data_IF_121744880199
#
_entry.id   IF_121744880199
#
_cell.length_a   1.000
_cell.length_b   1.000
_cell.length_c   1.000
_cell.angle_alpha   90.00
_cell.angle_beta   90.00
_cell.angle_gamma   90.00
#
_symmetry.space_group_name_H-M   'P 1'
#
loop_
_entity.id
_entity.type
_entity.pdbx_description
1 polymer ?
#
# COMPACT_ATOMS: atom_id res chain seq x y z
N UNK A 1 4.86 -11.47 -26.58
CA UNK A 1 5.26 -10.89 -25.18
C UNK A 1 4.02 -9.93 -25.04
N UNK A 2 2.99 -10.08 -24.84
CA UNK A 2 1.79 -8.92 -25.34
C UNK A 2 1.86 -7.87 -23.89
N UNK A 3 2.03 -6.55 -24.60
CA UNK A 3 1.85 -5.38 -23.59
C UNK A 3 1.11 -5.73 -22.49
N UNK A 4 0.93 -6.15 -21.19
CA UNK A 4 0.03 -5.82 -20.03
C UNK A 4 -1.39 -5.35 -20.13
N UNK A 5 -2.51 -5.41 -20.33
CA UNK A 5 -3.31 -4.95 -20.53
C UNK A 5 -3.94 -4.76 -18.96
N UNK A 6 -3.39 -3.94 -18.28
CA UNK A 6 -3.67 -3.75 -16.78
C UNK A 6 -5.16 -2.42 -16.76
N UNK A 7 -5.85 -2.34 -17.54
CA UNK A 7 -7.29 -1.63 -17.94
C UNK A 7 -8.33 -2.45 -18.34
N UNK A 8 -8.52 -3.74 -18.64
CA UNK A 8 -8.95 -5.33 -19.30
C UNK A 8 -8.85 -5.91 -18.16
N UNK A 9 -7.92 -5.79 -16.80
CA UNK A 9 -7.60 -6.74 -15.72
C UNK A 9 -8.47 -6.53 -14.71
N UNK A 10 -8.55 -4.59 -14.73
CA UNK A 10 -8.55 -3.80 -13.66
C UNK A 10 -10.50 -4.22 -13.83
N UNK A 11 -11.02 -3.88 -15.04
CA UNK A 11 -12.21 -4.03 -15.19
C UNK A 11 -13.02 -5.49 -14.92
N UNK A 12 -12.19 -6.76 -15.65
CA UNK A 12 -12.40 -7.83 -15.34
C UNK A 12 -12.73 -8.33 -13.76
N UNK A 13 -11.78 -8.05 -13.56
CA UNK A 13 -12.04 -8.32 -11.34
C UNK A 13 -12.29 -7.51 -10.46
N UNK A 14 -12.88 -6.12 -10.98
CA UNK A 14 -14.03 -5.45 -10.60
C UNK A 14 -15.39 -5.92 -11.04
N UNK A 15 -15.57 -6.37 -12.39
CA UNK A 15 -17.01 -7.05 -12.73
C UNK A 15 -17.47 -8.22 -11.96
N UNK A 16 -16.31 -9.11 -11.61
CA UNK A 16 -16.51 -10.38 -10.92
C UNK A 16 -16.67 -10.24 -9.41
N UNK A 17 -16.61 -8.80 -8.73
CA UNK A 17 -17.06 -8.59 -7.48
C UNK A 17 -18.62 -7.97 -7.36
N UNK A 18 -18.64 -7.47 -8.35
CA UNK A 18 -20.35 -6.95 -8.57
C UNK A 18 -21.33 -7.85 -8.92
N UNK A 19 -22.12 -8.23 -7.79
CA UNK A 19 -23.25 -9.10 -7.83
C UNK A 19 -24.74 -8.23 -8.69
N UNK A 20 -25.22 -9.41 -9.14
CA UNK A 20 -26.36 -8.61 -10.47
C UNK A 20 -27.21 -8.03 -9.14
N UNK A 21 -27.20 -8.38 -8.19
CA UNK A 21 -28.67 -7.89 -7.23
C UNK A 21 -28.35 -6.18 -7.08
N UNK A 22 -26.94 -6.00 -6.92
CA UNK A 22 -26.03 -5.13 -6.91
C UNK A 22 -26.08 -3.46 -7.50
N UNK A 23 -26.19 -5.12 -8.75
CA UNK A 23 -26.51 -3.92 -10.03
C UNK A 23 -28.00 -3.49 -10.68
N UNK A 24 -29.06 -4.32 -9.99
CA UNK A 24 -30.70 -3.90 -10.16
C UNK A 24 -30.91 -4.91 -11.03
N UNK A 25 -29.99 -6.27 -11.32
CA UNK A 25 -30.30 -7.37 -12.26
C UNK A 25 -31.32 -8.78 -11.45
N UNK A 26 -32.08 -8.55 -12.30
CA UNK A 26 -32.97 -9.83 -11.59
C UNK A 26 -32.11 -11.20 -11.65
N UNK A 27 -32.00 -12.17 -10.72
CA UNK A 27 -31.43 -13.33 -10.90
C UNK A 27 -32.56 -14.05 -10.82
N UNK A 28 -32.76 -15.07 -12.48
CA UNK A 28 -33.49 -16.20 -12.60
C UNK A 28 -32.48 -17.73 -13.19
N UNK A 29 -32.82 -18.35 -12.44
CA UNK A 29 -31.88 -19.45 -12.46
C UNK A 29 -30.56 -20.01 -11.72
N UNK A 30 -29.56 -20.53 -12.39
CA UNK A 30 -28.45 -20.99 -12.08
C UNK A 30 -26.96 -20.52 -12.89
N UNK A 31 -26.60 -20.08 -12.24
CA UNK A 31 -25.40 -18.83 -12.66
C UNK A 31 -24.46 -19.80 -12.48
N UNK A 32 -23.24 -18.86 -13.64
CA UNK A 32 -22.07 -19.68 -13.42
C UNK A 32 -21.18 -19.48 -12.35
N UNK A 33 -21.47 -17.50 -12.98
CA UNK A 33 -20.19 -16.84 -12.12
C UNK A 33 -21.19 -16.02 -11.23
N UNK A 34 -20.29 -15.75 -9.92
CA UNK A 34 -20.88 -15.03 -8.84
C UNK A 34 -21.14 -13.79 -9.10
N UNK A 35 -20.74 -13.00 -9.49
CA UNK A 35 -20.47 -11.30 -10.33
C UNK A 35 -21.11 -11.20 -11.99
N UNK A 36 -21.04 -9.86 -12.13
CA UNK A 36 -21.59 -9.36 -13.37
C UNK A 36 -21.29 -10.68 -14.62
N UNK A 37 -22.25 -10.59 -15.95
CA UNK A 37 -21.59 -10.83 -17.35
C UNK A 37 -21.02 -10.00 -18.07
N UNK A 38 -20.54 -10.44 -18.77
CA UNK A 38 -19.76 -9.11 -20.16
C UNK A 38 -21.46 -8.76 -20.59
N UNK A 39 -22.16 -9.51 -21.13
CA UNK A 39 -23.61 -8.68 -21.85
C UNK A 39 -23.67 -8.08 -20.52
N UNK A 40 -24.45 -8.36 -19.47
CA UNK A 40 -25.36 -7.53 -18.27
C UNK A 40 -24.19 -6.01 -18.29
N UNK A 41 -22.59 -5.99 -17.92
CA UNK A 41 -22.06 -4.79 -17.75
C UNK A 41 -22.35 -4.09 -19.32
N UNK A 42 -22.07 -4.96 -20.59
CA UNK A 42 -22.04 -3.67 -21.27
C UNK A 42 -23.90 -3.03 -21.69
N UNK A 43 -24.61 -3.71 -21.33
CA UNK A 43 -26.19 -3.52 -21.78
C UNK A 43 -26.39 -2.40 -20.32
N UNK A 44 -25.57 -2.29 -19.11
CA UNK A 44 -25.80 -1.42 -17.78
C UNK A 44 -25.07 -0.24 -18.57
N UNK A 45 -24.10 -0.09 -19.24
CA UNK A 45 -22.85 0.61 -19.57
C UNK A 45 -23.02 1.33 -20.98
N UNK A 46 -24.20 1.16 -21.99
CA UNK A 46 -24.54 1.58 -23.22
C UNK A 46 -23.85 1.19 -24.14
N UNK A 47 -23.06 0.13 -24.20
CA UNK A 47 -22.02 -0.40 -24.88
C UNK A 47 -22.45 -1.92 -25.33
N UNK A 48 -21.74 -2.16 -26.92
CA UNK A 48 -22.31 -3.42 -27.11
C UNK A 48 -20.90 -4.71 -26.50
N UNK A 49 -21.41 -5.52 -26.14
CA UNK A 49 -20.78 -7.00 -25.47
C UNK A 49 -19.42 -6.71 -26.17
N UNK A 50 -19.49 -7.02 -27.37
CA UNK A 50 -18.43 -7.02 -28.19
C UNK A 50 -16.90 -5.85 -28.11
N UNK A 51 -17.73 -4.83 -28.00
CA UNK A 51 -16.78 -3.75 -27.30
C UNK A 51 -15.84 -4.10 -26.18
N UNK A 52 -17.22 -4.61 -24.68
CA UNK A 52 -16.38 -4.88 -24.04
C UNK A 52 -15.52 -5.68 -23.31
N UNK A 53 -15.90 -6.81 -24.65
CA UNK A 53 -15.37 -8.26 -24.83
C UNK A 53 -13.42 -7.95 -25.04
N UNK A 54 -13.07 -6.72 -26.04
CA UNK A 54 -12.30 -6.45 -26.82
C UNK A 54 -11.47 -5.23 -25.65
N UNK A 55 -12.13 -4.57 -24.88
CA UNK A 55 -11.71 -4.07 -24.04
C UNK A 55 -11.10 -5.18 -22.98
N UNK A 56 -11.58 -5.97 -22.43
CA UNK A 56 -10.95 -6.84 -20.89
C UNK A 56 -10.13 -7.28 -21.96
N UNK A 57 -9.82 -7.53 -23.74
CA UNK A 57 -8.77 -8.51 -24.03
C UNK A 57 -7.73 -7.65 -24.56
N UNK A 58 -8.01 -5.88 -24.44
CA UNK A 58 -6.64 -5.26 -24.64
C UNK A 58 -6.25 -4.96 -26.13
N UNK A 59 -7.63 -5.15 -26.75
CA UNK A 59 -7.98 -5.10 -28.12
C UNK A 59 -8.32 -3.78 -28.60
N UNK A 60 -8.86 -3.08 -27.76
CA UNK A 60 -9.47 -1.58 -27.63
C UNK A 60 -8.81 -1.18 -25.93
N UNK A 61 -7.78 0.33 -26.77
CA UNK A 61 -6.68 0.51 -25.20
C UNK A 61 -7.30 1.95 -25.04
N UNK A 62 -7.87 3.11 -25.91
CA UNK A 62 -8.25 4.15 -25.98
C UNK A 62 -10.18 4.02 -25.80
N UNK A 63 -10.22 3.68 -24.72
CA UNK A 63 -12.25 4.44 -24.50
C UNK A 63 -12.34 5.32 -24.22
N UNK A 64 -13.48 6.18 -24.30
CA UNK A 64 -13.58 7.37 -24.08
C UNK A 64 -13.64 7.63 -22.56
N UNK A 65 -13.78 8.73 -22.17
CA UNK A 65 -14.08 8.99 -20.83
C UNK A 65 -15.66 8.97 -20.46
N UNK A 66 -16.14 9.17 -21.22
CA UNK A 66 -18.15 8.93 -21.01
C UNK A 66 -18.16 7.22 -20.68
N UNK A 67 -17.41 6.29 -21.47
CA UNK A 67 -17.44 4.98 -21.57
C UNK A 67 -16.77 4.53 -20.68
N UNK A 68 -15.72 4.73 -19.87
CA UNK A 68 -14.86 4.97 -18.48
C UNK A 68 -15.39 5.23 -17.21
N UNK A 69 -16.72 6.46 -17.06
CA UNK A 69 -17.53 6.98 -16.36
C UNK A 69 -18.62 6.10 -16.31
N UNK A 70 -19.16 5.40 -17.49
CA UNK A 70 -20.20 4.69 -17.50
C UNK A 70 -20.33 3.33 -17.09
N UNK A 71 -18.39 2.69 -17.22
CA UNK A 71 -18.08 1.62 -16.65
C UNK A 71 -18.00 1.44 -14.85
N UNK A 72 -17.47 2.83 -14.27
CA UNK A 72 -16.85 2.99 -12.98
C UNK A 72 -18.82 3.06 -12.15
N UNK A 73 -19.71 3.68 -12.54
CA UNK A 73 -20.62 3.66 -12.41
C UNK A 73 -21.72 2.42 -12.09
N UNK A 74 -21.34 1.65 -13.34
CA UNK A 74 -21.78 -0.15 -13.38
C UNK A 74 -21.21 -0.79 -12.69
N UNK A 75 -19.68 -0.81 -12.48
CA UNK A 75 -19.19 -1.69 -11.58
C UNK A 75 -18.79 -1.17 -10.42
N UNK A 76 -20.08 -0.04 -9.95
CA UNK A 76 -20.14 0.73 -8.36
C UNK A 76 -18.65 0.96 -7.73
N UNK A 77 -17.77 1.74 -8.97
CA UNK A 77 -16.47 1.92 -8.24
C UNK A 77 -16.70 3.21 -7.44
N UNK A 78 -15.88 3.58 -6.49
CA UNK A 78 -15.95 4.56 -5.94
C UNK A 78 -15.15 5.51 -6.40
N UNK A 79 -14.89 6.90 -5.84
CA UNK A 79 -14.40 8.10 -6.55
C UNK A 79 -12.55 7.81 -6.65
N UNK A 80 -11.70 6.94 -6.25
CA UNK A 80 -10.40 6.34 -5.87
C UNK A 80 -10.45 5.59 -7.01
N UNK A 81 -11.25 4.36 -7.25
CA UNK A 81 -11.42 3.69 -8.12
C UNK A 81 -11.42 4.12 -9.57
N UNK A 82 -12.48 4.79 -9.51
CA UNK A 82 -12.49 5.64 -10.71
C UNK A 82 -11.56 6.64 -11.51
N UNK A 83 -10.89 7.09 -10.49
CA UNK A 83 -10.16 7.90 -10.77
C UNK A 83 -8.73 7.30 -11.38
N UNK A 84 -8.56 5.75 -10.80
CA UNK A 84 -7.70 4.92 -10.89
C UNK A 84 -7.97 4.21 -12.79
N UNK A 85 -9.29 3.83 -12.81
CA UNK A 85 -10.07 3.34 -14.13
C UNK A 85 -9.49 4.31 -15.25
N UNK A 86 -9.63 5.83 -14.49
CA UNK A 86 -9.31 6.77 -16.19
C UNK A 86 -8.05 6.89 -16.03
N UNK A 87 -6.51 6.90 -14.74
CA UNK A 87 -5.39 6.88 -15.21
C UNK A 87 -5.43 5.78 -16.43
N UNK A 88 -5.64 4.84 -15.83
CA UNK A 88 -4.90 2.68 -16.47
C UNK A 88 -5.42 3.49 -18.12
N UNK A 89 -6.45 4.24 -18.45
CA UNK A 89 -6.70 4.08 -20.10
C UNK A 89 -6.02 5.51 -20.65
N UNK A 90 -5.76 6.54 -19.59
CA UNK A 90 -5.07 7.64 -19.78
C UNK A 90 -3.23 7.36 -20.76
N UNK A 91 -2.70 7.76 -21.78
CA UNK A 91 -1.67 7.59 -22.16
C UNK A 91 -0.66 7.22 -21.34
N UNK A 92 -0.17 6.45 -20.65
CA UNK A 92 1.39 6.07 -20.20
C UNK A 92 2.45 7.55 -20.41
N UNK A 93 2.33 8.68 -19.01
CA UNK A 93 3.90 9.36 -19.56
C UNK A 93 5.10 8.20 -19.43
N UNK A 94 6.01 8.57 -19.46
CA UNK A 94 7.38 7.62 -19.70
C UNK A 94 7.85 8.55 -18.69
N UNK A 95 7.79 8.11 -17.54
CA UNK A 95 8.80 8.46 -16.28
C UNK A 95 10.16 8.04 -16.49
N UNK A 96 11.00 9.11 -16.36
CA UNK A 96 12.68 8.87 -16.15
C UNK A 96 12.64 8.20 -15.22
N UNK A 97 13.15 6.52 -15.54
CA UNK A 97 13.84 5.79 -14.22
C UNK A 97 14.89 6.87 -13.82
N UNK A 98 14.53 6.34 -12.80
CA UNK A 98 16.24 6.67 -12.16
C UNK A 98 16.44 5.69 -11.34
N UNK A 99 17.81 5.03 -12.07
CA UNK A 99 18.51 4.05 -11.75
C UNK A 99 18.93 4.34 -10.28
N UNK A 100 18.65 4.43 -9.34
CA UNK A 100 19.38 4.63 -7.96
C UNK A 100 19.00 4.03 -7.23
N UNK A 101 19.83 3.21 -5.75
CA UNK A 101 19.17 3.19 -4.35
C UNK A 101 18.46 4.48 -3.97
N UNK A 102 17.08 4.61 -3.88
CA UNK A 102 16.03 5.45 -3.25
C UNK A 102 17.20 6.40 -2.19
N UNK A 103 17.44 7.37 -2.17
CA UNK A 103 18.25 8.07 -0.93
C UNK A 103 17.41 8.99 -0.46
N UNK A 104 16.81 9.27 0.72
CA UNK A 104 16.23 10.49 2.11
C UNK A 104 17.04 11.75 1.61
N UNK A 105 16.48 12.63 1.39
CA UNK A 105 17.29 14.44 1.77
C UNK A 105 17.91 13.88 2.91
N UNK A 106 19.24 14.67 3.29
CA UNK A 106 19.51 14.97 4.47
C UNK A 106 18.47 15.41 5.20
N UNK A 107 17.81 16.93 4.70
CA UNK A 107 16.74 17.95 5.98
C UNK A 107 15.81 16.52 6.23
N UNK A 108 15.71 15.64 5.46
CA UNK A 108 14.18 14.88 5.78
C UNK A 108 15.01 13.92 7.03
N UNK A 109 15.41 13.41 6.74
CA UNK A 109 16.82 12.68 8.20
C UNK A 109 16.61 13.34 9.14
N UNK A 110 17.34 14.57 8.82
CA UNK A 110 17.17 15.35 9.93
C UNK A 110 15.87 15.89 10.98
N UNK A 111 14.92 16.01 9.78
CA UNK A 111 13.88 16.29 10.57
C UNK A 111 12.96 14.94 11.30
N UNK A 112 13.26 13.97 10.62
CA UNK A 112 13.02 12.08 10.88
C UNK A 112 13.71 12.18 12.58
N UNK A 113 14.92 12.64 13.01
CA UNK A 113 15.60 12.43 14.52
C UNK A 113 15.14 13.61 15.04
N UNK A 114 14.37 14.42 14.39
CA UNK A 114 14.01 15.47 15.84
C UNK A 114 12.20 15.08 16.16
N UNK A 115 11.91 14.43 15.18
CA UNK A 115 10.46 13.83 16.01
C UNK A 115 10.28 13.49 17.26
N UNK A 116 10.02 13.56 17.89
CA UNK A 116 9.51 12.78 19.40
C UNK A 116 8.46 11.42 19.37
N UNK A 117 7.84 11.01 18.30
CA UNK A 117 6.97 10.21 17.48
C UNK A 117 7.51 8.81 16.65
N UNK A 118 7.45 7.68 16.90
CA UNK A 118 7.99 6.44 15.85
C UNK A 118 7.26 7.07 14.66
N UNK A 119 8.46 7.42 13.22
CA UNK A 119 8.31 7.94 12.48
C UNK A 119 9.38 7.47 11.54
N UNK A 120 9.44 7.39 10.06
CA UNK A 120 10.12 6.56 9.19
C UNK A 120 10.13 6.80 7.31
N UNK A 121 10.62 7.17 6.72
CA UNK A 121 10.68 7.33 5.24
C UNK A 121 10.24 6.40 4.58
N UNK A 122 9.32 5.81 4.08
CA UNK A 122 9.01 4.47 2.82
C UNK A 122 9.29 4.90 1.44
N UNK A 123 9.45 4.77 0.47
CA UNK A 123 9.23 4.42 -0.80
C UNK A 123 7.98 4.06 -1.19
N UNK A 124 7.70 4.17 -2.61
CA UNK A 124 6.54 3.85 -3.35
C UNK A 124 6.39 2.14 -3.37
N UNK A 125 7.32 1.35 -3.11
CA UNK A 125 7.04 0.33 -2.69
C UNK A 125 7.14 -0.07 -1.71
N UNK A 126 6.93 0.89 -0.49
CA UNK A 126 6.40 0.53 0.83
C UNK A 126 8.41 -0.20 1.34
N UNK A 127 9.14 0.27 0.62
CA UNK A 127 10.76 0.06 1.28
C UNK A 127 11.10 1.00 2.17
N UNK A 128 11.26 0.60 3.38
CA UNK A 128 11.52 1.81 4.39
C UNK A 128 13.44 2.29 3.81
N UNK A 129 13.49 3.75 4.17
CA UNK A 129 14.42 4.34 3.55
C UNK A 129 15.46 4.88 4.68
N UNK A 130 14.47 5.34 5.52
CA UNK A 130 15.35 5.45 7.08
C UNK A 130 14.09 5.49 8.01
N UNK A 131 14.46 5.60 9.38
CA UNK A 131 13.68 5.39 10.41
C UNK A 131 14.23 6.08 11.81
N UNK A 132 13.58 6.91 12.34
CA UNK A 132 14.08 7.10 13.80
C UNK A 132 14.14 5.76 14.59
N UNK A 133 14.74 5.57 15.58
CA UNK A 133 14.62 4.85 17.10
C UNK A 133 13.42 4.65 17.85
N UNK A 134 12.55 5.49 17.59
CA UNK A 134 11.25 5.00 18.51
C UNK A 134 10.65 4.05 17.31
N UNK A 135 10.36 4.48 16.04
CA UNK A 135 10.13 3.74 15.04
C UNK A 135 10.41 2.46 15.06
N UNK A 136 12.13 1.83 15.46
CA UNK A 136 12.75 0.98 15.58
C UNK A 136 12.75 0.18 16.80
N UNK A 137 12.04 0.54 18.20
CA UNK A 137 11.79 -0.05 18.89
C UNK A 137 9.99 0.25 19.27
N UNK A 138 9.54 0.59 18.55
CA UNK A 138 7.86 0.03 18.06
C UNK A 138 7.61 -1.14 17.12
N UNK A 139 8.77 -1.67 16.30
CA UNK A 139 8.66 -2.75 15.40
C UNK A 139 9.89 -2.67 14.78
N UNK A 140 10.84 -3.72 15.36
CA UNK A 140 12.28 -4.03 14.51
C UNK A 140 12.10 -4.29 13.17
N UNK A 141 11.18 -4.53 12.45
CA UNK A 141 10.48 -4.29 11.12
C UNK A 141 10.43 -2.56 10.31
N UNK A 142 10.33 -1.53 10.86
CA UNK A 142 10.67 -0.32 10.67
C UNK A 142 12.31 0.20 10.83
N UNK A 143 12.39 -0.53 10.58
CA UNK A 143 14.35 -0.18 9.73
C UNK A 143 14.55 -0.21 8.67
N UNK A 144 15.89 0.49 8.25
CA UNK A 144 16.21 0.93 6.91
C UNK A 144 16.27 -0.42 6.33
N UNK A 145 15.74 -0.48 5.08
CA UNK A 145 16.48 -1.69 4.23
C UNK A 145 15.54 -3.10 4.32
N UNK A 146 14.32 -2.96 4.96
CA UNK A 146 12.76 -3.92 5.04
C UNK A 146 11.84 -3.41 4.51
N UNK A 147 10.89 -4.36 3.59
CA UNK A 147 10.04 -3.91 3.19
C UNK A 147 8.28 -4.49 3.51
N UNK A 148 7.03 -2.78 4.27
CA UNK A 148 6.40 -3.02 4.90
C UNK A 148 5.32 -4.16 4.83
N UNK A 149 5.24 -4.36 3.17
CA UNK A 149 4.28 -5.49 2.43
C UNK A 149 4.50 -6.80 2.62
N UNK A 150 6.36 -6.95 2.24
CA UNK A 150 6.44 -8.27 3.10
C UNK A 150 6.62 -8.96 4.24
N UNK A 151 6.78 -7.85 5.43
CA UNK A 151 6.94 -7.78 6.55
C UNK A 151 5.84 -8.40 7.69
N UNK A 152 4.65 -7.49 6.82
CA UNK A 152 3.20 -7.98 6.85
C UNK A 152 2.72 -9.15 6.26
N UNK A 153 3.11 -9.81 5.73
CA UNK A 153 2.56 -10.60 5.06
C UNK A 153 3.59 -12.58 5.30
N UNK A 154 4.19 -11.92 5.73
CA UNK A 154 5.57 -13.28 5.63
C UNK A 154 6.63 -13.07 7.38
N UNK A 155 6.63 -12.07 8.34
CA UNK A 155 6.94 -12.37 9.11
C UNK A 155 5.70 -12.78 10.41
N UNK A 156 5.42 -13.86 10.61
CA UNK A 156 4.66 -14.17 12.17
C UNK A 156 4.50 -12.83 13.14
N UNK A 157 6.09 -12.89 13.56
CA UNK A 157 6.36 -11.60 14.38
C UNK A 157 5.77 -10.47 14.30
N UNK A 158 5.80 -10.02 13.03
CA UNK A 158 5.05 -8.73 12.50
C UNK A 158 3.61 -8.81 12.52
N UNK A 159 3.16 -9.83 12.66
CA UNK A 159 1.44 -10.27 12.51
C UNK A 159 1.38 -10.41 13.89
N UNK A 160 1.83 -10.99 14.96
CA UNK A 160 1.58 -11.14 16.23
C UNK A 160 1.67 -9.69 16.70
N UNK A 161 2.44 -8.96 16.65
CA UNK A 161 2.35 -7.58 17.00
C UNK A 161 1.48 -6.46 16.50
N UNK A 162 0.57 -6.90 15.39
CA UNK A 162 -0.60 -5.92 15.00
C UNK A 162 -1.90 -7.01 14.77
N UNK A 163 -2.69 -7.17 15.94
CA UNK A 163 -4.11 -7.88 16.33
C UNK A 163 -4.94 -7.63 15.05
N UNK A 164 -4.61 -6.77 14.05
CA UNK A 164 -5.98 -6.66 12.79
C UNK A 164 -5.24 -6.19 11.89
N UNK A 165 -3.70 -6.90 11.82
CA UNK A 165 -3.25 -7.41 10.50
C UNK A 165 -3.91 -7.59 9.16
N UNK A 166 -4.85 -8.64 10.07
CA UNK A 166 -5.84 -9.33 8.44
C UNK A 166 -6.40 -8.18 7.80
N UNK A 167 -7.10 -7.38 8.67
CA UNK A 167 -7.98 -6.34 8.41
C UNK A 167 -7.28 -5.11 7.32
N UNK A 168 -6.25 -5.08 7.78
CA UNK A 168 -5.14 -3.97 7.68
C UNK A 168 -4.41 -3.98 6.38
N UNK A 169 -4.24 -5.49 5.90
CA UNK A 169 -3.65 -6.03 5.29
C UNK A 169 -4.48 -5.90 3.17
N UNK A 170 -5.02 -5.48 3.84
CA UNK A 170 -6.23 -5.11 2.54
C UNK A 170 -6.08 -3.98 1.67
N UNK A 171 -5.99 -2.80 3.03
CA UNK A 171 -5.72 -1.72 2.74
C UNK A 171 -4.15 -1.04 2.37
N UNK A 172 -3.36 -1.97 2.80
CA UNK A 172 -1.97 -1.60 2.88
C UNK A 172 -1.93 -2.13 1.09
N UNK A 173 -2.41 -3.12 0.42
CA UNK A 173 -2.71 -3.71 -0.83
C UNK A 173 -3.02 -2.69 -1.74
N UNK A 174 -4.07 -2.47 -1.29
CA UNK A 174 -4.52 -0.83 -2.20
C UNK A 174 -3.53 0.35 -2.03
N UNK A 175 -3.26 0.19 -1.27
CA UNK A 175 -2.46 1.59 -0.65
C UNK A 175 -0.86 1.33 -2.06
N UNK A 176 -0.60 0.23 -1.97
CA UNK A 176 0.64 -0.51 -2.51
C UNK A 176 -0.10 -0.04 -3.90
N UNK A 177 -1.09 -0.65 -4.56
CA UNK A 177 -1.39 -0.69 -6.22
C UNK A 177 -1.68 1.00 -6.38
N UNK A 178 -1.89 1.52 -5.81
CA UNK A 178 -2.20 3.10 -6.05
C UNK A 178 -1.13 3.86 -5.86
N UNK A 179 0.11 3.87 -4.92
CA UNK A 179 1.27 4.71 -5.33
C UNK A 179 1.73 3.78 -6.32
N UNK A 180 2.20 2.61 -6.86
CA UNK A 180 2.85 2.48 -7.80
C UNK A 180 2.04 3.05 -9.10
N UNK A 181 0.69 2.89 -9.10
CA UNK A 181 -0.33 3.19 -10.52
C UNK A 181 -0.30 2.57 -11.62
N UNK A 182 -0.02 3.09 -12.42
CA UNK A 182 0.94 2.18 -14.17
C UNK A 182 2.42 2.28 -14.01
N UNK A 183 2.99 2.09 -13.23
CA UNK A 183 4.17 1.75 -13.26
C UNK A 183 4.41 0.44 -12.95
N UNK A 184 4.33 -0.50 -13.95
CA UNK A 184 4.48 -1.92 -13.78
C UNK A 184 5.49 -2.74 -14.45
N UNK A 185 6.28 -2.28 -14.74
CA UNK A 185 6.99 -2.28 -15.38
C UNK A 185 8.65 -2.39 -14.97
N UNK A 186 9.05 -1.94 -13.28
CA UNK A 186 9.72 -1.45 -12.46
C UNK A 186 10.05 -2.80 -11.93
N UNK A 187 11.38 -3.42 -12.15
CA UNK A 187 11.84 -4.45 -11.37
C UNK A 187 11.31 -5.04 -10.20
N UNK A 188 11.63 -3.90 -9.11
CA UNK A 188 11.38 -3.53 -7.28
C UNK A 188 9.82 -4.27 -7.19
N UNK A 189 8.60 -3.63 -8.31
CA UNK A 189 7.13 -3.62 -8.20
C UNK A 189 7.00 -5.62 -8.89
N UNK A 190 7.97 -5.70 -9.75
CA UNK A 190 7.64 -7.10 -10.54
C UNK A 190 7.97 -8.05 -9.63
N UNK A 191 9.35 -7.72 -8.99
CA UNK A 191 9.87 -8.67 -7.20
C UNK A 191 8.87 -8.27 -6.50
N UNK A 192 8.32 -7.77 -5.97
CA UNK A 192 7.48 -7.86 -5.00
C UNK A 192 5.97 -8.24 -4.73
N UNK A 193 5.24 -8.20 -6.29
CA UNK A 193 4.14 -8.43 -6.49
C UNK A 193 4.42 -10.18 -6.37
N UNK A 194 5.49 -10.68 -7.40
CA UNK A 194 5.73 -11.94 -7.98
C UNK A 194 5.83 -13.05 -6.55
N UNK A 195 6.82 -12.43 -5.46
CA UNK A 195 7.02 -12.94 -3.98
C UNK A 195 5.74 -13.09 -3.31
N UNK A 196 5.09 -11.88 -3.25
CA UNK A 196 4.05 -12.41 -2.22
C UNK A 196 2.82 -12.91 -2.74
N UNK A 197 2.77 -13.36 -4.08
CA UNK A 197 1.44 -13.83 -4.96
C UNK A 197 1.93 -15.45 -4.74
N UNK A 198 3.83 -15.89 -4.64
CA UNK A 198 3.68 -17.19 -4.79
C UNK A 198 3.56 -17.35 -3.21
N UNK A 199 4.34 -16.95 -1.82
CA UNK A 199 4.33 -17.17 -0.54
C UNK A 199 3.43 -17.10 0.08
N UNK A 200 2.53 -16.09 -0.35
CA UNK A 200 1.37 -15.75 0.46
C UNK A 200 -0.22 -15.77 -0.54
N UNK A 201 -1.02 -17.20 0.16
CA UNK A 201 -2.28 -17.06 -0.29
C UNK A 201 -3.21 -16.22 -0.29
N UNK A 202 -2.83 -15.50 1.07
CA UNK A 202 -3.71 -14.26 1.36
C UNK A 202 -3.43 -12.88 0.51
N UNK A 203 -2.38 -13.05 0.54
CA UNK A 203 -1.73 -11.69 -0.85
C UNK A 203 -2.46 -12.01 -1.97
N UNK A 204 -2.23 -13.12 -2.69
CA UNK A 204 -2.63 -13.17 -4.02
C UNK A 204 -4.74 -13.40 -4.12
N UNK A 205 -5.55 -14.03 -3.34
CA UNK A 205 -5.98 -13.41 -3.13
C UNK A 205 -6.91 -12.06 -2.87
N UNK A 206 -5.99 -11.30 -1.99
CA UNK A 206 -6.13 -9.54 -1.82
C UNK A 206 -5.71 -9.08 -3.43
N UNK A 207 -5.29 -9.32 -3.69
CA UNK A 207 -4.06 -8.96 -4.78
C UNK A 207 -5.55 -9.01 -6.24
N UNK A 208 -5.80 -10.36 -6.39
CA UNK A 208 -6.80 -10.49 -7.44
C UNK A 208 -7.87 -9.85 -7.66
N UNK A 209 -8.40 -9.00 -6.30
CA UNK A 209 -9.09 -8.34 -6.43
C UNK A 209 -9.52 -6.85 -6.97
N UNK A 210 -8.00 -6.53 -7.06
CA UNK A 210 -7.77 -5.09 -8.12
C UNK A 210 -8.75 -3.74 -6.95
N UNK A 211 -8.42 -4.14 -5.64
CA UNK A 211 -8.79 -3.25 -4.76
C UNK A 211 -7.86 -2.08 -4.76
N UNK A 212 -8.30 -0.84 -5.01
CA UNK A 212 -7.40 1.12 -4.90
C UNK A 212 -7.63 1.58 -3.90
N UNK A 213 -9.19 1.40 -3.29
CA UNK A 213 -9.76 1.87 -2.46
C UNK A 213 -8.92 1.66 -1.22
N UNK A 214 -8.45 2.80 -0.44
CA UNK A 214 -7.86 3.14 0.75
C UNK A 214 -8.92 3.67 1.74
N UNK A 215 -9.47 1.95 2.72
CA UNK A 215 -9.95 2.84 3.66
C UNK A 215 -9.37 3.60 4.63
N UNK A 216 -10.88 4.48 5.12
CA UNK A 216 -10.07 5.88 5.89
C UNK A 216 -9.48 4.65 7.14
N UNK A 217 -8.12 5.48 7.47
CA UNK A 217 -7.62 4.61 8.29
C UNK A 217 -7.79 5.03 9.76
N UNK A 218 -8.83 3.29 10.16
CA UNK A 218 -8.61 3.48 11.53
C UNK A 218 -7.74 3.10 12.22
N UNK A 219 -7.79 3.94 13.59
CA UNK A 219 -6.18 3.75 14.12
C UNK A 219 -6.24 2.44 14.33
N UNK A 220 -4.31 2.23 13.98
CA UNK A 220 -3.59 1.19 13.99
C UNK A 220 -3.46 0.59 15.60
N UNK A 221 -3.67 -0.44 16.08
CA UNK A 221 -3.54 -1.13 17.31
C UNK A 221 -2.29 -1.91 17.41
N UNK A 222 -1.82 -1.69 18.15
CA UNK A 222 -0.23 -2.75 18.40
C UNK A 222 -0.62 -3.35 19.72
N UNK A 223 0.09 -4.94 19.78
CA UNK A 223 -0.18 -5.46 21.01
C UNK A 223 1.49 -5.39 21.42
N UNK A 224 2.01 -4.72 21.99
CA UNK A 224 3.56 -4.32 21.93
C UNK A 224 4.26 -5.38 23.39
N UNK A 225 5.25 -6.08 23.03
CA UNK A 225 5.56 -6.90 23.90
C UNK A 225 6.20 -6.01 25.43
N UNK A 226 6.67 -4.90 25.55
CA UNK A 226 7.05 -4.19 26.74
C UNK A 226 6.27 -3.17 27.01
N UNK A 227 5.40 -2.64 26.44
CA UNK A 227 4.58 -1.62 26.80
C UNK A 227 2.51 -2.24 26.47
N UNK A 228 2.51 -3.70 25.98
CA UNK A 228 1.14 -3.91 25.68
C UNK A 228 0.34 -3.06 24.58
N UNK A 229 -0.90 -2.95 24.65
CA UNK A 229 -1.81 -2.14 24.03
C UNK A 229 -1.64 -0.89 23.59
N UNK A 230 -1.43 -0.50 22.37
CA UNK A 230 -1.50 0.98 21.74
C UNK A 230 -2.15 1.15 20.73
N UNK A 231 -2.85 2.28 20.71
CA UNK A 231 -3.37 2.99 19.78
C UNK A 231 -3.47 3.83 18.87
N UNK A 232 -2.85 3.85 17.37
CA UNK A 232 -1.41 4.58 17.47
C UNK A 232 -2.56 5.16 15.81
N UNK A 233 -2.75 6.22 15.47
CA UNK A 233 -3.01 6.92 14.53
C UNK A 233 -1.83 6.85 13.53
N UNK A 234 -1.97 6.81 12.27
CA UNK A 234 -0.95 6.83 11.03
C UNK A 234 -1.39 7.99 9.94
N UNK A 235 -0.20 8.91 9.84
CA UNK A 235 -0.16 9.94 8.75
C UNK A 235 0.72 9.64 7.81
N UNK A 236 0.60 9.53 6.60
CA UNK A 236 1.51 9.73 5.90
C UNK A 236 1.06 10.71 4.59
N UNK A 237 2.65 11.21 4.99
CA UNK A 237 2.67 13.22 3.81
C UNK A 237 3.79 12.90 2.86
N UNK A 238 3.51 13.30 1.71
CA UNK A 238 4.38 13.27 0.46
C UNK A 238 5.47 14.15 0.79
N UNK A 239 6.88 13.51 0.71
CA UNK A 239 7.94 14.39 0.94
C UNK A 239 8.48 15.34 -0.65
N UNK A 240 8.16 16.83 -0.76
CA UNK A 240 8.22 17.53 -1.51
C UNK A 240 9.67 17.48 -2.36
N UNK A 241 9.56 17.36 -3.69
CA UNK A 241 11.09 17.27 -4.58
C UNK A 241 11.07 15.86 -4.13
N UNK A 242 10.86 14.47 -3.89
CA UNK A 242 11.38 13.44 -3.54
C UNK A 242 10.01 12.59 -4.36
N UNK A 243 9.71 12.50 -5.00
CA UNK A 243 8.59 11.94 -5.53
C UNK A 243 8.32 10.28 -5.37
N UNK A 244 7.25 9.85 -4.50
CA UNK A 244 7.45 8.54 -4.41
C UNK A 244 7.56 8.46 -2.57
N UNK A 245 8.46 9.18 -2.37
CA UNK A 245 8.96 9.17 -0.72
C UNK A 245 8.28 9.60 -0.45
N UNK A 246 7.52 8.60 0.91
CA UNK A 246 6.56 9.69 2.09
C UNK A 246 7.02 9.55 3.74
N UNK A 247 6.90 10.27 4.32
CA UNK A 247 7.18 10.29 5.77
C UNK A 247 5.94 9.81 6.26
N UNK A 248 5.87 8.29 7.13
CA UNK A 248 5.07 8.27 7.98
C UNK A 248 5.18 8.70 9.61
N UNK A 249 4.29 9.27 9.98
CA UNK A 249 4.27 9.40 11.92
C UNK A 249 3.23 8.42 12.20
N UNK A 250 3.45 8.07 13.05
CA UNK A 250 2.45 7.12 13.86
C UNK A 250 2.44 8.21 15.48
N UNK A 251 0.99 8.48 15.98
CA UNK A 251 0.64 9.22 16.75
C UNK A 251 -0.62 8.18 17.82
N UNK A 252 -0.21 8.82 19.55
CA UNK A 252 -1.41 8.44 20.20
C UNK A 252 -2.47 9.37 19.85
N UNK A 253 -3.52 9.15 20.10
CA UNK A 253 -4.17 10.66 20.37
C UNK A 253 -4.05 11.49 21.91
N UNK A 254 -3.70 12.66 21.70
CA UNK A 254 -2.92 13.68 23.50
C UNK A 254 -3.80 13.15 24.31
N UNK A 255 -3.17 12.79 25.57
CA UNK A 255 -3.71 12.60 26.44
C UNK A 255 -3.98 11.21 26.82
N UNK A 256 -4.17 10.29 26.10
CA UNK A 256 -4.28 8.90 26.44
C UNK A 256 -3.51 7.97 26.66
N UNK A 257 -3.67 6.41 27.33
CA UNK A 257 -3.01 5.32 27.82
C UNK A 257 -2.16 5.21 27.06
N UNK A 258 -2.11 4.90 25.45
CA UNK A 258 -0.98 5.12 24.34
C UNK A 258 0.01 6.48 24.56
N UNK A 259 -0.04 7.17 24.65
CA UNK A 259 0.89 8.31 24.90
C UNK A 259 2.10 8.27 25.80
N UNK A 260 1.40 8.09 26.94
CA UNK A 260 1.77 7.53 28.30
C UNK A 260 2.64 6.19 27.78
N UNK A 261 2.46 4.85 27.16
CA UNK A 261 2.73 3.85 27.05
C UNK A 261 3.84 3.98 25.76
N UNK A 262 4.06 5.14 25.12
CA UNK A 262 5.05 5.61 23.99
C UNK A 262 5.71 6.55 24.75
N UNK A 263 5.83 6.87 25.71
CA UNK A 263 6.94 7.65 26.39
C UNK A 263 7.35 6.61 26.82
N UNK A 264 6.78 6.07 28.34
CA UNK A 264 7.88 4.92 28.33
C UNK A 264 8.66 3.60 27.47
N UNK A 265 8.25 3.57 26.13
CA UNK A 265 8.72 2.78 24.96
C UNK A 265 9.87 3.60 24.81
N UNK A 266 10.06 5.38 24.47
CA UNK A 266 10.67 6.09 24.09
C UNK A 266 11.86 5.99 25.09
N UNK A 267 11.17 5.99 26.59
CA UNK A 267 12.61 5.81 27.38
C UNK A 267 13.29 4.62 27.38
N UNK A 268 12.91 3.51 27.50
CA UNK A 268 14.10 2.18 27.31
C UNK A 268 14.46 2.02 25.75
N UNK A 269 13.82 2.43 24.91
CA UNK A 269 14.96 2.60 24.17
C UNK A 269 15.89 3.12 23.78
N UNK A 270 16.05 4.89 24.48
CA UNK A 270 17.23 5.66 24.88
C UNK A 270 18.42 4.86 25.84
N UNK A 271 17.47 4.17 26.65
CA UNK A 271 18.64 3.28 27.94
C UNK A 271 19.17 2.54 27.60
N UNK A 272 18.69 1.82 25.98
CA UNK A 272 19.41 0.22 25.46
C UNK A 272 20.74 0.87 24.47
N UNK A 273 20.96 2.34 24.64
CA UNK A 273 22.23 2.46 23.40
C UNK A 273 23.50 1.87 24.48
N UNK A 274 24.42 0.88 23.99
CA UNK A 274 25.38 0.86 24.88
C UNK A 274 26.49 2.19 24.87
N UNK A 275 26.88 2.48 25.70
CA UNK A 275 28.21 3.64 25.93
C UNK A 275 29.32 3.36 25.29
N UNK A 276 29.29 4.28 24.09
CA UNK A 276 30.29 4.09 23.35
C UNK A 276 31.62 4.54 23.86
N UNK A 277 32.20 3.13 23.87
CA UNK A 277 33.60 3.40 24.64
C UNK A 277 34.70 4.26 23.70
N UNK A 278 34.45 5.49 24.36
CA UNK A 278 35.51 6.62 24.23
C UNK A 278 37.13 6.11 24.53
N UNK A 279 38.11 5.33 23.28
CA UNK A 279 39.10 4.74 23.25
C UNK A 279 39.69 5.96 23.60
N UNK A 280 40.53 5.99 24.99
CA UNK A 280 41.48 7.38 25.43
C UNK A 280 42.74 6.85 24.87
N UNK A 281 42.74 7.78 24.09
CA UNK A 281 44.03 8.01 22.89
C UNK A 281 44.72 8.91 23.97
N UNK A 282 45.80 7.75 25.11
CA UNK A 282 46.78 7.97 25.69
C UNK A 282 48.12 8.63 25.00
N UNK A 283 48.77 9.89 24.35
CA UNK A 283 49.86 9.88 24.41
C UNK A 283 50.73 10.25 25.35
N UNK A 284 51.71 9.06 25.44
CA UNK A 284 52.80 8.87 25.99
C UNK A 284 54.27 8.07 25.33
N UNK A 285 55.23 8.70 25.26
CA UNK A 285 56.88 8.31 24.82
C UNK A 285 56.98 8.64 23.69
N UNK A 286 57.91 9.97 24.08
CA UNK A 286 58.95 9.86 24.04
C UNK A 286 60.06 9.51 22.57
#
# INVERSE_FOLDING_TARGET
MGEENLLGEFVRARRELVTPELAGIPVSGVRRVPGLRREEVAMLAGISADYYLRLEQGRDRNPSVQVLESLARVLLLDDAATEYLLRLAAAKPKRTRTPGREKVRPSTAKLLESLGLPAFVESRYLDVLAANSLAVALSPRLAPGTNRLRDMFLDPAEQALYPDWERDSVSAVAGFRKSVGTDTDDPRYIEIVGELSLASSRFSRIWARHDVLVCAAAPMRVDHPQVGDLVLNRERLGVEGSPGQALVILHPDPGSDSAEKLTLLASSAAGSIPPTRREAHNPADR
#
